data_IF_037084489651
#
_entry.id   IF_037084489651
#
_cell.length_a   1.000
_cell.length_b   1.000
_cell.length_c   1.000
_cell.angle_alpha   90.00
_cell.angle_beta   90.00
_cell.angle_gamma   90.00
#
_symmetry.space_group_name_H-M   'P 1'
#
loop_
_entity.id
_entity.type
_entity.pdbx_description
1 polymer ?
2 non-polymer ?
3 water ?
#
# COMPACT_ATOMS: atom_id res chain seq x y z
N UNK A 2 6.39 17.99 -2.13
CA UNK A 2 7.76 17.73 -2.54
C UNK A 2 8.09 16.25 -2.58
N UNK A 3 7.05 15.41 -2.57
CA UNK A 3 7.22 13.96 -2.60
C UNK A 3 8.18 13.49 -3.70
N UNK A 4 9.18 12.69 -3.32
CA UNK A 4 10.18 12.22 -4.28
C UNK A 4 10.07 10.72 -4.55
N UNK A 5 9.97 10.36 -5.83
CA UNK A 5 10.09 8.95 -6.21
C UNK A 5 11.57 8.60 -6.34
N UNK A 6 12.06 7.66 -5.53
CA UNK A 6 13.47 7.26 -5.59
C UNK A 6 13.68 6.08 -6.54
N UNK A 7 12.87 5.03 -6.34
CA UNK A 7 12.81 3.87 -7.24
C UNK A 7 11.33 3.64 -7.53
N UNK A 8 10.99 2.79 -8.52
CA UNK A 8 9.55 2.65 -8.82
C UNK A 8 8.73 2.21 -7.60
N UNK A 9 9.34 1.47 -6.67
CA UNK A 9 8.58 1.03 -5.49
C UNK A 9 8.93 1.85 -4.25
N UNK A 10 9.82 2.83 -4.39
CA UNK A 10 10.32 3.52 -3.18
C UNK A 10 10.25 5.04 -3.29
N UNK A 11 9.44 5.64 -2.40
CA UNK A 11 9.30 7.08 -2.28
C UNK A 11 9.93 7.59 -0.99
N UNK A 12 10.36 8.86 -1.01
CA UNK A 12 10.94 9.51 0.16
C UNK A 12 10.21 10.84 0.38
N UNK A 13 9.71 11.08 1.58
CA UNK A 13 8.91 12.28 1.80
C UNK A 13 8.84 12.75 3.23
N UNK A 14 7.94 13.70 3.48
CA UNK A 14 7.81 14.36 4.78
C UNK A 14 6.53 13.92 5.50
N UNK A 15 6.40 14.34 6.76
CA UNK A 15 5.15 14.12 7.49
C UNK A 15 3.96 14.73 6.72
N UNK A 16 4.14 15.95 6.21
CA UNK A 16 3.07 16.57 5.44
C UNK A 16 2.67 15.76 4.20
N UNK A 17 3.65 15.16 3.52
CA UNK A 17 3.36 14.26 2.40
C UNK A 17 2.50 13.07 2.82
N UNK A 18 2.95 12.34 3.84
CA UNK A 18 2.34 11.05 4.18
C UNK A 18 0.93 11.22 4.76
N UNK A 19 0.64 12.41 5.29
CA UNK A 19 -0.68 12.68 5.88
C UNK A 19 -1.65 13.28 4.86
N UNK A 20 -1.16 13.58 3.68
CA UNK A 20 -1.99 14.08 2.59
C UNK A 20 -2.68 12.92 1.90
N UNK A 21 -3.92 12.61 2.32
CA UNK A 21 -4.59 11.40 1.82
C UNK A 21 -4.70 11.40 0.30
N UNK A 22 -5.05 12.55 -0.28
CA UNK A 22 -5.19 12.64 -1.72
C UNK A 22 -3.89 12.34 -2.44
N UNK A 23 -2.78 12.86 -1.94
CA UNK A 23 -1.48 12.60 -2.56
C UNK A 23 -1.14 11.11 -2.48
N UNK A 24 -1.37 10.52 -1.31
CA UNK A 24 -1.10 9.10 -1.12
C UNK A 24 -2.00 8.23 -1.99
N UNK A 25 -3.30 8.56 -2.05
CA UNK A 25 -4.20 7.74 -2.88
C UNK A 25 -3.93 7.96 -4.37
N UNK A 26 -3.63 9.20 -4.74
CA UNK A 26 -3.29 9.58 -6.11
C UNK A 26 -2.11 8.76 -6.63
N UNK A 27 -1.17 8.45 -5.75
CA UNK A 27 0.05 7.72 -6.16
C UNK A 27 0.00 6.25 -5.79
N UNK A 28 -1.16 5.81 -5.29
CA UNK A 28 -1.36 4.41 -4.93
C UNK A 28 -0.43 3.91 -3.84
N UNK A 29 0.00 4.78 -2.93
CA UNK A 29 0.92 4.35 -1.87
C UNK A 29 0.18 3.72 -0.69
N UNK A 30 0.49 2.45 -0.42
CA UNK A 30 -0.22 1.69 0.62
C UNK A 30 0.68 1.25 1.77
N UNK A 31 2.00 1.30 1.58
CA UNK A 31 2.97 0.96 2.63
C UNK A 31 3.67 2.21 3.14
N UNK A 32 3.91 2.26 4.45
CA UNK A 32 4.58 3.40 5.09
C UNK A 32 5.65 2.97 6.08
N UNK A 33 6.86 3.49 5.88
CA UNK A 33 7.95 3.33 6.84
C UNK A 33 8.20 4.68 7.48
N UNK A 34 7.87 4.77 8.77
CA UNK A 34 7.85 6.02 9.52
C UNK A 34 9.06 6.05 10.43
N UNK A 35 10.04 6.88 10.08
CA UNK A 35 11.30 6.94 10.84
C UNK A 35 11.24 8.12 11.79
N UNK A 36 10.52 7.94 12.89
CA UNK A 36 10.32 9.01 13.88
C UNK A 36 9.63 8.45 15.11
N UNK A 37 9.66 9.19 16.22
CA UNK A 37 8.86 8.83 17.38
C UNK A 37 7.54 9.58 17.38
N UNK A 38 7.56 10.80 16.84
CA UNK A 38 6.45 11.73 17.03
C UNK A 38 5.44 11.76 15.89
N UNK A 39 5.86 11.41 14.68
CA UNK A 39 4.96 11.44 13.54
C UNK A 39 3.95 10.31 13.64
N UNK A 40 2.66 10.64 13.44
CA UNK A 40 1.60 9.63 13.55
C UNK A 40 1.48 8.76 12.30
N UNK A 41 1.00 7.53 12.46
CA UNK A 41 0.55 6.73 11.32
C UNK A 41 -0.69 7.41 10.77
N UNK A 42 -0.82 7.47 9.42
CA UNK A 42 -2.04 8.04 8.86
C UNK A 42 -3.18 7.06 9.11
N UNK A 43 -4.37 7.57 9.38
CA UNK A 43 -5.51 6.71 9.70
C UNK A 43 -5.85 5.78 8.57
N UNK A 44 -5.55 6.22 7.34
CA UNK A 44 -5.93 5.49 6.14
C UNK A 44 -4.94 4.39 5.72
N UNK A 45 -3.91 4.18 6.54
CA UNK A 45 -2.91 3.13 6.28
C UNK A 45 -3.15 1.92 7.19
N UNK A 46 -3.07 0.72 6.62
CA UNK A 46 -3.25 -0.55 7.37
C UNK A 46 -2.07 -0.89 8.26
N UNK A 47 -2.36 -1.37 9.46
CA UNK A 47 -1.30 -1.73 10.40
C UNK A 47 -0.28 -2.70 9.81
N UNK A 48 -0.77 -3.67 9.03
CA UNK A 48 0.13 -4.67 8.46
C UNK A 48 1.04 -4.09 7.36
N UNK A 49 0.73 -2.89 6.90
CA UNK A 49 1.54 -2.22 5.88
C UNK A 49 2.27 -1.01 6.48
N UNK A 50 2.50 -1.05 7.78
CA UNK A 50 3.10 0.06 8.49
C UNK A 50 4.25 -0.41 9.35
N UNK A 51 5.35 0.33 9.35
CA UNK A 51 6.47 0.03 10.25
C UNK A 51 7.05 1.32 10.80
N UNK A 52 7.27 1.37 12.12
CA UNK A 52 7.92 2.52 12.73
C UNK A 52 9.38 2.21 13.04
N UNK A 53 10.28 3.14 12.72
CA UNK A 53 11.65 3.14 13.24
C UNK A 53 11.73 4.29 14.24
N UNK A 54 11.62 3.97 15.54
CA UNK A 54 11.40 4.96 16.59
C UNK A 54 12.67 5.72 16.95
N UNK A 55 13.07 6.66 16.11
CA UNK A 55 14.30 7.41 16.34
C UNK A 55 14.12 8.93 16.22
N UNK A 56 14.89 9.66 17.03
CA UNK A 56 14.93 11.12 17.01
C UNK A 56 16.02 11.61 16.04
N UNK A 57 15.90 12.83 15.52
CA UNK A 57 16.94 13.35 14.61
C UNK A 57 18.03 14.10 15.36
N UNK A 58 19.06 13.39 15.79
CA UNK A 58 20.13 14.04 16.55
C UNK A 58 21.49 13.38 16.39
N UNK A 59 22.50 13.91 17.07
CA UNK A 59 23.86 13.46 16.86
C UNK A 59 24.22 12.19 17.64
N UNK A 60 23.33 11.74 18.51
CA UNK A 60 23.61 10.56 19.32
C UNK A 60 22.63 9.41 19.08
N UNK A 61 21.57 9.67 18.30
CA UNK A 61 20.59 8.63 18.03
C UNK A 61 21.21 7.54 17.17
N UNK A 62 20.69 6.33 17.33
CA UNK A 62 21.31 5.18 16.74
C UNK A 62 20.35 4.49 15.74
N UNK A 63 20.73 4.45 14.47
CA UNK A 63 19.86 3.98 13.39
C UNK A 63 20.33 2.60 12.90
N UNK A 64 21.59 2.26 13.17
CA UNK A 64 22.24 1.08 12.60
C UNK A 64 21.50 -0.29 12.59
N UNK A 65 21.01 -0.76 13.77
CA UNK A 65 20.31 -2.02 13.91
C UNK A 65 18.90 -1.98 13.41
N UNK A 66 18.43 -0.85 12.90
CA UNK A 66 17.10 -0.79 12.29
C UNK A 66 17.20 -0.91 10.79
N UNK A 67 18.42 -0.83 10.25
CA UNK A 67 18.58 -0.76 8.80
C UNK A 67 18.18 -2.07 8.10
N UNK A 68 18.64 -3.20 8.60
CA UNK A 68 18.28 -4.46 7.95
C UNK A 68 16.76 -4.73 7.96
N UNK A 69 16.09 -4.40 9.06
CA UNK A 69 14.64 -4.59 9.15
C UNK A 69 13.86 -3.59 8.29
N UNK A 70 14.37 -2.36 8.19
CA UNK A 70 13.80 -1.35 7.29
C UNK A 70 13.89 -1.81 5.83
N UNK A 71 15.06 -2.31 5.46
CA UNK A 71 15.26 -2.83 4.11
C UNK A 71 14.33 -4.02 3.81
N UNK A 72 14.21 -4.95 4.76
CA UNK A 72 13.27 -6.07 4.64
C UNK A 72 11.83 -5.59 4.40
N UNK A 73 11.41 -4.57 5.15
CA UNK A 73 10.08 -3.99 4.97
C UNK A 73 9.88 -3.45 3.57
N UNK A 74 10.86 -2.70 3.08
CA UNK A 74 10.78 -2.13 1.73
C UNK A 74 10.71 -3.26 0.71
N UNK A 75 11.49 -4.32 0.91
CA UNK A 75 11.41 -5.47 0.00
C UNK A 75 10.08 -6.24 0.09
N UNK A 76 9.42 -6.20 1.25
CA UNK A 76 8.10 -6.82 1.33
C UNK A 76 7.12 -6.12 0.40
N UNK A 77 7.19 -4.79 0.36
CA UNK A 77 6.39 -4.01 -0.58
C UNK A 77 6.74 -4.37 -2.03
N UNK A 78 8.03 -4.39 -2.33
CA UNK A 78 8.53 -4.75 -3.66
C UNK A 78 8.00 -6.12 -4.12
N UNK A 79 8.00 -7.10 -3.21
CA UNK A 79 7.52 -8.44 -3.53
C UNK A 79 6.01 -8.42 -3.78
N UNK A 80 5.31 -7.54 -3.08
CA UNK A 80 3.85 -7.43 -3.21
C UNK A 80 3.42 -6.50 -4.35
N UNK A 81 4.37 -6.11 -5.20
CA UNK A 81 4.11 -5.16 -6.27
C UNK A 81 3.48 -3.87 -5.75
N UNK A 82 3.95 -3.38 -4.61
CA UNK A 82 3.40 -2.19 -3.98
C UNK A 82 4.46 -1.11 -3.82
N UNK A 83 4.02 0.13 -3.63
CA UNK A 83 4.95 1.23 -3.37
C UNK A 83 4.96 1.53 -1.88
N UNK A 84 6.13 1.89 -1.35
CA UNK A 84 6.27 2.25 0.06
C UNK A 84 6.84 3.65 0.13
N UNK A 85 6.36 4.46 1.06
CA UNK A 85 6.99 5.73 1.31
C UNK A 85 7.74 5.66 2.63
N UNK A 86 8.99 6.13 2.60
CA UNK A 86 9.78 6.26 3.80
C UNK A 86 9.76 7.75 4.13
N UNK A 87 9.39 8.08 5.36
CA UNK A 87 9.27 9.48 5.74
C UNK A 87 9.74 9.71 7.16
N UNK A 88 10.02 10.98 7.46
CA UNK A 88 10.20 11.40 8.83
C UNK A 88 9.45 12.72 8.96
N UNK A 89 9.93 13.63 9.79
CA UNK A 89 9.23 14.92 9.91
C UNK A 89 9.39 15.73 8.62
N UNK A 90 10.64 15.96 8.24
CA UNK A 90 10.96 16.81 7.11
C UNK A 90 11.37 15.98 5.90
N UNK A 91 11.78 14.75 6.14
CA UNK A 91 12.21 13.89 5.06
C UNK A 91 13.58 14.27 4.52
N UNK A 92 14.43 14.85 5.38
CA UNK A 92 15.77 15.22 4.92
C UNK A 92 16.94 14.54 5.64
N UNK A 93 16.66 13.80 6.72
CA UNK A 93 17.75 13.19 7.50
C UNK A 93 17.50 11.71 7.85
N UNK A 94 16.58 11.46 8.78
CA UNK A 94 16.29 10.09 9.23
C UNK A 94 15.82 9.19 8.09
N UNK A 95 14.74 9.59 7.43
CA UNK A 95 14.21 8.83 6.31
C UNK A 95 15.20 8.79 5.14
N UNK A 96 15.88 9.91 4.88
CA UNK A 96 16.82 9.95 3.76
C UNK A 96 17.92 8.90 3.96
N UNK A 97 18.41 8.78 5.20
CA UNK A 97 19.47 7.81 5.47
C UNK A 97 19.00 6.38 5.21
N UNK A 98 17.77 6.07 5.59
CA UNK A 98 17.24 4.73 5.31
C UNK A 98 17.18 4.45 3.81
N UNK A 99 16.69 5.40 3.02
CA UNK A 99 16.66 5.26 1.56
C UNK A 99 18.05 5.01 1.00
N UNK A 100 19.03 5.75 1.52
CA UNK A 100 20.41 5.59 1.04
C UNK A 100 20.92 4.19 1.35
N UNK A 101 20.70 3.72 2.57
CA UNK A 101 21.11 2.37 2.94
C UNK A 101 20.43 1.31 2.05
N UNK A 102 19.18 1.52 1.71
CA UNK A 102 18.47 0.55 0.88
C UNK A 102 19.15 0.41 -0.49
N UNK A 103 19.53 1.53 -1.07
CA UNK A 103 20.19 1.52 -2.38
C UNK A 103 21.56 0.89 -2.27
N UNK A 104 22.27 1.19 -1.19
CA UNK A 104 23.58 0.57 -0.95
C UNK A 104 23.51 -0.95 -0.96
N UNK A 105 22.62 -1.50 -0.15
CA UNK A 105 22.51 -2.94 -0.02
C UNK A 105 21.96 -3.58 -1.29
N UNK A 106 20.95 -2.96 -1.90
CA UNK A 106 20.30 -3.57 -3.05
C UNK A 106 21.21 -3.61 -4.27
N UNK A 107 21.93 -2.53 -4.50
CA UNK A 107 22.73 -2.41 -5.72
C UNK A 107 24.21 -2.73 -5.50
N UNK A 108 24.63 -2.85 -4.25
CA UNK A 108 26.05 -3.06 -3.98
C UNK A 108 26.81 -1.78 -4.31
N UNK A 109 26.12 -0.66 -4.12
CA UNK A 109 26.65 0.67 -4.36
C UNK A 109 27.41 1.17 -3.12
N UNK A 110 28.46 1.95 -3.33
CA UNK A 110 29.24 2.50 -2.22
C UNK A 110 28.38 3.55 -1.53
N UNK A 111 28.74 3.89 -0.29
CA UNK A 111 27.94 4.87 0.44
C UNK A 111 27.99 6.23 -0.25
N UNK A 112 29.15 6.59 -0.82
CA UNK A 112 29.26 7.81 -1.63
C UNK A 112 28.26 7.83 -2.79
N UNK A 113 28.23 6.75 -3.56
CA UNK A 113 27.37 6.73 -4.74
C UNK A 113 25.89 6.67 -4.36
N UNK A 114 25.56 5.92 -3.32
CA UNK A 114 24.16 5.83 -2.90
C UNK A 114 23.67 7.17 -2.35
N UNK A 115 24.53 7.86 -1.59
CA UNK A 115 24.20 9.20 -1.08
C UNK A 115 23.92 10.13 -2.26
N UNK A 116 24.82 10.10 -3.25
CA UNK A 116 24.65 10.95 -4.43
C UNK A 116 23.39 10.58 -5.22
N UNK A 117 23.07 9.29 -5.30
CA UNK A 117 21.87 8.82 -6.01
C UNK A 117 20.61 9.45 -5.41
N UNK A 118 20.50 9.41 -4.09
CA UNK A 118 19.31 9.95 -3.43
C UNK A 118 19.34 11.46 -3.48
N UNK A 119 20.52 12.02 -3.25
CA UNK A 119 20.69 13.48 -3.24
C UNK A 119 20.33 14.11 -4.59
N UNK A 120 20.71 13.45 -5.68
CA UNK A 120 20.35 13.91 -7.02
C UNK A 120 18.84 14.02 -7.23
N UNK A 121 18.08 13.11 -6.62
CA UNK A 121 16.64 13.04 -6.85
C UNK A 121 15.86 13.88 -5.84
N UNK A 122 16.43 14.04 -4.64
CA UNK A 122 15.83 14.88 -3.61
C UNK A 122 16.91 15.80 -3.04
N UNK A 123 17.22 16.90 -3.76
CA UNK A 123 18.34 17.78 -3.43
C UNK A 123 18.28 18.37 -2.03
N UNK A 124 17.07 18.45 -1.46
CA UNK A 124 16.91 19.01 -0.12
C UNK A 124 17.42 18.10 1.01
N UNK A 125 17.79 16.85 0.72
CA UNK A 125 18.21 15.99 1.82
C UNK A 125 19.49 16.55 2.43
N UNK A 126 19.64 16.35 3.73
CA UNK A 126 20.79 16.87 4.45
C UNK A 126 20.98 16.08 5.73
N UNK A 127 21.32 14.77 5.61
CA UNK A 127 21.34 13.93 6.80
C UNK A 127 22.41 14.40 7.78
N UNK A 128 22.09 14.36 9.07
CA UNK A 128 23.07 14.80 10.04
C UNK A 128 24.27 13.85 10.00
N UNK A 129 25.41 14.35 10.42
CA UNK A 129 26.67 13.63 10.24
C UNK A 129 26.67 12.29 10.97
N UNK A 130 26.00 12.25 12.13
CA UNK A 130 25.90 11.02 12.90
C UNK A 130 25.27 9.89 12.05
N UNK A 131 24.18 10.19 11.35
CA UNK A 131 23.54 9.19 10.49
C UNK A 131 24.39 8.82 9.29
N UNK A 132 25.03 9.82 8.68
CA UNK A 132 25.92 9.54 7.56
C UNK A 132 27.09 8.60 7.96
N UNK A 133 27.63 8.80 9.16
CA UNK A 133 28.67 7.92 9.66
C UNK A 133 28.19 6.50 9.89
N UNK A 134 26.96 6.34 10.37
CA UNK A 134 26.38 5.02 10.54
C UNK A 134 26.21 4.31 9.20
N UNK A 135 25.96 5.06 8.12
CA UNK A 135 26.03 4.49 6.77
C UNK A 135 27.39 3.90 6.43
N UNK A 136 28.46 4.64 6.74
CA UNK A 136 29.80 4.10 6.56
C UNK A 136 29.99 2.78 7.29
N UNK A 137 29.56 2.73 8.55
CA UNK A 137 29.73 1.51 9.36
C UNK A 137 28.87 0.39 8.82
N UNK A 138 27.69 0.74 8.32
CA UNK A 138 26.80 -0.26 7.72
C UNK A 138 27.46 -0.87 6.50
N UNK A 139 28.06 -0.02 5.67
CA UNK A 139 28.74 -0.52 4.47
C UNK A 139 29.88 -1.44 4.85
N UNK A 140 30.60 -1.06 5.90
CA UNK A 140 31.76 -1.84 6.30
C UNK A 140 31.31 -3.24 6.69
N UNK A 141 30.16 -3.31 7.37
CA UNK A 141 29.62 -4.58 7.84
C UNK A 141 29.08 -5.47 6.71
N UNK A 142 28.49 -4.84 5.69
CA UNK A 142 28.03 -5.57 4.52
C UNK A 142 29.22 -6.20 3.80
N UNK A 143 30.33 -5.47 3.74
CA UNK A 143 31.52 -5.97 3.06
C UNK A 143 32.12 -7.19 3.76
N UNK A 144 31.99 -7.24 5.09
CA UNK A 144 32.45 -8.41 5.84
C UNK A 144 31.48 -9.60 5.71
N UNK A 145 30.18 -9.32 5.67
CA UNK A 145 29.19 -10.35 5.40
C UNK A 145 29.41 -10.99 4.02
N UNK A 146 29.67 -10.15 3.02
CA UNK A 146 29.94 -10.62 1.67
C UNK A 146 31.20 -11.47 1.63
N UNK A 147 32.18 -11.09 2.45
CA UNK A 147 33.44 -11.82 2.54
C UNK A 147 33.22 -13.26 2.95
N UNK A 148 32.33 -13.46 3.93
CA UNK A 148 31.99 -14.80 4.41
C UNK A 148 31.31 -15.64 3.33
N UNK A 149 30.57 -14.97 2.45
CA UNK A 149 29.86 -15.62 1.36
C UNK A 149 30.82 -15.92 0.20
N UNK A 150 32.12 -15.73 0.44
CA UNK A 150 33.11 -16.00 -0.58
C UNK A 150 33.27 -14.87 -1.59
N UNK A 151 32.84 -13.67 -1.20
CA UNK A 151 33.01 -12.50 -2.06
C UNK A 151 33.96 -11.47 -1.44
N UNK A 152 35.27 -11.70 -1.56
CA UNK A 152 36.23 -10.73 -1.03
C UNK A 152 36.23 -9.46 -1.86
N UNK B 1 -31.60 -4.84 -0.54
CA UNK B 1 -30.26 -4.79 0.04
C UNK B 1 -29.81 -6.17 0.55
N UNK B 2 -28.90 -6.18 1.51
CA UNK B 2 -28.37 -7.43 2.02
C UNK B 2 -27.13 -7.89 1.26
N UNK B 3 -26.29 -8.66 1.94
CA UNK B 3 -25.03 -9.16 1.39
C UNK B 3 -25.19 -9.91 0.06
N UNK B 4 -24.36 -9.58 -0.93
CA UNK B 4 -24.41 -10.28 -2.23
C UNK B 4 -23.22 -11.18 -2.46
N UNK B 5 -23.49 -12.44 -2.81
CA UNK B 5 -22.40 -13.32 -3.28
C UNK B 5 -22.20 -13.04 -4.76
N UNK B 6 -20.99 -12.64 -5.13
CA UNK B 6 -20.68 -12.36 -6.53
C UNK B 6 -20.08 -13.60 -7.19
N UNK B 7 -19.10 -14.20 -6.52
CA UNK B 7 -18.48 -15.45 -6.97
C UNK B 7 -18.36 -16.31 -5.71
N UNK B 8 -18.01 -17.60 -5.86
CA UNK B 8 -17.92 -18.45 -4.66
C UNK B 8 -17.10 -17.87 -3.50
N UNK B 9 -15.97 -17.23 -3.77
CA UNK B 9 -15.16 -16.71 -2.67
C UNK B 9 -15.18 -15.18 -2.57
N UNK B 10 -16.11 -14.54 -3.29
CA UNK B 10 -16.17 -13.07 -3.32
C UNK B 10 -17.57 -12.54 -3.01
N UNK B 11 -17.68 -11.73 -1.95
CA UNK B 11 -18.97 -11.13 -1.56
C UNK B 11 -18.86 -9.61 -1.69
N UNK B 12 -20.00 -8.97 -1.94
CA UNK B 12 -20.07 -7.52 -2.09
C UNK B 12 -21.16 -7.03 -1.14
N UNK B 13 -20.83 -6.06 -0.27
CA UNK B 13 -21.78 -5.64 0.73
C UNK B 13 -21.46 -4.29 1.35
N UNK B 14 -22.12 -4.00 2.47
CA UNK B 14 -22.04 -2.68 3.08
C UNK B 14 -21.31 -2.73 4.41
N UNK B 15 -21.13 -1.55 5.00
CA UNK B 15 -20.52 -1.44 6.31
C UNK B 15 -21.36 -2.18 7.36
N UNK B 16 -22.67 -2.13 7.18
CA UNK B 16 -23.61 -2.88 8.01
C UNK B 16 -23.28 -4.39 8.00
N UNK B 17 -23.01 -4.93 6.81
CA UNK B 17 -22.71 -6.35 6.65
C UNK B 17 -21.37 -6.77 7.24
N UNK B 18 -20.29 -6.04 6.93
CA UNK B 18 -18.97 -6.48 7.38
C UNK B 18 -18.84 -6.43 8.91
N UNK B 19 -19.57 -5.52 9.54
CA UNK B 19 -19.48 -5.36 11.00
C UNK B 19 -20.40 -6.34 11.73
N UNK B 20 -21.18 -7.10 10.98
CA UNK B 20 -22.05 -8.13 11.55
C UNK B 20 -21.30 -9.45 11.69
N UNK B 21 -20.79 -9.71 12.89
CA UNK B 21 -19.92 -10.86 13.13
C UNK B 21 -20.54 -12.22 12.77
N UNK B 22 -21.80 -12.41 13.12
CA UNK B 22 -22.46 -13.68 12.88
C UNK B 22 -22.68 -13.89 11.39
N UNK B 23 -23.00 -12.81 10.69
CA UNK B 23 -23.21 -12.90 9.25
C UNK B 23 -21.90 -13.25 8.53
N UNK B 24 -20.81 -12.61 8.95
CA UNK B 24 -19.50 -12.89 8.37
C UNK B 24 -19.06 -14.31 8.66
N UNK B 25 -19.23 -14.74 9.91
CA UNK B 25 -18.84 -16.10 10.30
C UNK B 25 -19.69 -17.15 9.59
N UNK B 26 -20.99 -16.89 9.49
CA UNK B 26 -21.91 -17.78 8.77
C UNK B 26 -21.45 -18.07 7.34
N UNK B 27 -20.86 -17.06 6.70
CA UNK B 27 -20.45 -17.20 5.30
C UNK B 27 -18.95 -17.42 5.16
N UNK B 28 -18.30 -17.75 6.27
CA UNK B 28 -16.88 -18.05 6.28
C UNK B 28 -15.98 -16.94 5.77
N UNK B 29 -16.37 -15.69 6.01
CA UNK B 29 -15.59 -14.55 5.52
C UNK B 29 -14.50 -14.07 6.48
N UNK B 30 -13.23 -14.16 6.06
CA UNK B 30 -12.09 -13.82 6.93
C UNK B 30 -11.20 -12.74 6.33
N UNK B 31 -11.40 -12.44 5.05
CA UNK B 31 -10.66 -11.36 4.38
C UNK B 31 -11.60 -10.18 4.14
N UNK B 32 -11.08 -8.96 4.33
CA UNK B 32 -11.88 -7.76 4.13
C UNK B 32 -11.15 -6.76 3.25
N UNK B 33 -11.78 -6.35 2.15
CA UNK B 33 -11.31 -5.21 1.36
C UNK B 33 -12.26 -4.07 1.64
N UNK B 34 -11.76 -3.08 2.38
CA UNK B 34 -12.57 -1.98 2.89
C UNK B 34 -12.31 -0.76 2.02
N UNK B 35 -13.28 -0.43 1.16
CA UNK B 35 -13.09 0.66 0.21
C UNK B 35 -13.72 1.93 0.74
N UNK B 36 -13.15 2.48 1.81
CA UNK B 36 -13.70 3.66 2.47
C UNK B 36 -12.64 4.28 3.35
N UNK B 37 -12.88 5.51 3.81
CA UNK B 37 -12.01 6.11 4.84
C UNK B 37 -12.60 5.95 6.23
N UNK B 38 -13.91 5.92 6.32
CA UNK B 38 -14.58 6.04 7.61
C UNK B 38 -14.82 4.71 8.35
N UNK B 39 -15.04 3.63 7.63
CA UNK B 39 -15.37 2.37 8.30
C UNK B 39 -14.15 1.68 8.85
N UNK B 40 -14.20 1.28 10.14
CA UNK B 40 -13.06 0.60 10.77
C UNK B 40 -12.99 -0.86 10.35
N UNK B 41 -11.85 -1.49 10.57
CA UNK B 41 -11.73 -2.94 10.44
C UNK B 41 -12.56 -3.55 11.57
N UNK B 42 -13.26 -4.67 11.30
CA UNK B 42 -13.97 -5.34 12.40
C UNK B 42 -12.96 -5.94 13.36
N UNK B 43 -13.29 -6.05 14.65
CA UNK B 43 -12.30 -6.53 15.61
C UNK B 43 -11.99 -8.03 15.43
N UNK B 44 -12.90 -8.76 14.79
CA UNK B 44 -12.70 -10.20 14.58
C UNK B 44 -11.91 -10.52 13.31
N UNK B 45 -11.44 -9.50 12.59
CA UNK B 45 -10.68 -9.69 11.36
C UNK B 45 -9.19 -9.43 11.63
N UNK B 46 -8.33 -10.37 11.24
CA UNK B 46 -6.87 -10.21 11.39
C UNK B 46 -6.37 -9.02 10.58
N UNK B 47 -5.39 -8.28 11.12
CA UNK B 47 -4.78 -7.19 10.36
C UNK B 47 -4.17 -7.72 9.06
N UNK B 48 -3.67 -8.95 9.10
CA UNK B 48 -3.00 -9.52 7.93
C UNK B 48 -3.95 -9.87 6.80
N UNK B 49 -5.25 -9.86 7.08
CA UNK B 49 -6.26 -10.20 6.08
C UNK B 49 -7.18 -9.02 5.83
N UNK B 50 -6.67 -7.82 6.07
CA UNK B 50 -7.46 -6.60 5.88
C UNK B 50 -6.71 -5.67 4.96
N UNK B 51 -7.42 -5.08 4.01
CA UNK B 51 -6.83 -4.07 3.13
C UNK B 51 -7.78 -2.88 3.06
N UNK B 52 -7.24 -1.66 3.05
CA UNK B 52 -8.09 -0.49 2.85
C UNK B 52 -7.76 0.19 1.55
N UNK B 53 -8.80 0.55 0.79
CA UNK B 53 -8.68 1.42 -0.37
C UNK B 53 -9.36 2.71 0.04
N UNK B 54 -8.57 3.69 0.51
CA UNK B 54 -9.15 4.84 1.20
C UNK B 54 -9.61 5.89 0.21
N UNK B 55 -10.69 5.59 -0.49
CA UNK B 55 -11.22 6.52 -1.46
C UNK B 55 -12.54 7.11 -1.00
N UNK B 56 -12.80 8.33 -1.42
CA UNK B 56 -14.06 8.98 -1.15
C UNK B 56 -14.99 8.73 -2.34
N UNK B 57 -16.29 8.74 -2.08
CA UNK B 57 -17.24 8.50 -3.17
C UNK B 57 -17.56 9.80 -3.88
N UNK B 58 -16.68 10.25 -4.76
CA UNK B 58 -16.95 11.50 -5.47
C UNK B 58 -16.42 11.56 -6.89
N UNK B 59 -16.73 12.64 -7.57
CA UNK B 59 -16.53 12.69 -9.02
C UNK B 59 -15.10 13.00 -9.48
N UNK B 60 -14.20 13.24 -8.52
CA UNK B 60 -12.81 13.49 -8.90
C UNK B 60 -11.82 12.50 -8.28
N UNK B 61 -12.34 11.53 -7.52
CA UNK B 61 -11.47 10.55 -6.87
C UNK B 61 -10.80 9.55 -7.83
N UNK B 62 -9.56 9.14 -7.53
CA UNK B 62 -8.79 8.25 -8.40
C UNK B 62 -8.79 6.81 -7.90
N UNK B 63 -9.44 5.92 -8.65
CA UNK B 63 -9.56 4.52 -8.29
C UNK B 63 -8.51 3.65 -9.00
N UNK B 64 -8.09 4.08 -10.19
CA UNK B 64 -7.10 3.36 -10.98
C UNK B 64 -5.82 2.92 -10.25
N UNK B 65 -5.25 3.78 -9.38
CA UNK B 65 -4.02 3.31 -8.73
C UNK B 65 -4.26 2.18 -7.75
N UNK B 66 -5.52 1.77 -7.55
CA UNK B 66 -5.83 0.79 -6.52
C UNK B 66 -6.35 -0.52 -7.06
N UNK B 67 -6.64 -0.54 -8.35
CA UNK B 67 -7.38 -1.67 -8.91
C UNK B 67 -6.55 -2.95 -8.95
N UNK B 68 -5.32 -2.87 -9.44
CA UNK B 68 -4.48 -4.08 -9.43
C UNK B 68 -4.20 -4.60 -8.01
N UNK B 69 -3.89 -3.71 -7.07
CA UNK B 69 -3.71 -4.13 -5.68
C UNK B 69 -4.97 -4.77 -5.11
N UNK B 70 -6.13 -4.19 -5.41
CA UNK B 70 -7.40 -4.78 -4.92
C UNK B 70 -7.60 -6.16 -5.51
N UNK B 71 -7.34 -6.30 -6.80
CA UNK B 71 -7.53 -7.59 -7.45
C UNK B 71 -6.53 -8.62 -6.94
N UNK B 72 -5.29 -8.21 -6.73
CA UNK B 72 -4.29 -9.10 -6.11
C UNK B 72 -4.75 -9.55 -4.72
N UNK B 73 -5.30 -8.62 -3.94
CA UNK B 73 -5.77 -8.96 -2.59
C UNK B 73 -6.88 -10.00 -2.63
N UNK B 74 -7.87 -9.77 -3.49
CA UNK B 74 -8.98 -10.71 -3.61
C UNK B 74 -8.51 -12.09 -4.05
N UNK B 75 -7.56 -12.12 -4.98
CA UNK B 75 -7.00 -13.39 -5.44
C UNK B 75 -6.21 -14.09 -4.34
N UNK B 76 -5.52 -13.31 -3.51
CA UNK B 76 -4.80 -13.88 -2.38
C UNK B 76 -5.77 -14.62 -1.45
N UNK B 77 -6.96 -14.07 -1.24
CA UNK B 77 -7.96 -14.78 -0.46
C UNK B 77 -8.37 -16.06 -1.19
N UNK B 78 -8.61 -15.95 -2.49
CA UNK B 78 -9.03 -17.08 -3.33
C UNK B 78 -8.01 -18.20 -3.30
N UNK B 79 -6.74 -17.80 -3.45
CA UNK B 79 -5.63 -18.74 -3.52
C UNK B 79 -5.45 -19.52 -2.23
N UNK B 80 -5.70 -18.86 -1.09
CA UNK B 80 -5.58 -19.53 0.20
C UNK B 80 -6.93 -20.11 0.64
N UNK B 81 -7.82 -20.32 -0.34
CA UNK B 81 -9.12 -20.93 -0.11
C UNK B 81 -9.95 -20.27 0.99
N UNK B 82 -9.98 -18.94 0.97
CA UNK B 82 -10.72 -18.17 1.96
C UNK B 82 -11.73 -17.28 1.24
N UNK B 83 -12.67 -16.72 1.99
CA UNK B 83 -13.68 -15.85 1.41
C UNK B 83 -13.41 -14.39 1.79
N UNK B 84 -13.63 -13.49 0.83
CA UNK B 84 -13.36 -12.07 1.01
C UNK B 84 -14.65 -11.27 0.75
N UNK B 85 -14.87 -10.21 1.54
CA UNK B 85 -15.96 -9.27 1.28
C UNK B 85 -15.36 -7.94 0.87
N UNK B 86 -15.84 -7.38 -0.24
CA UNK B 86 -15.50 -6.03 -0.64
C UNK B 86 -16.69 -5.17 -0.21
N UNK B 87 -16.43 -4.14 0.58
CA UNK B 87 -17.53 -3.31 1.05
C UNK B 87 -17.08 -1.87 1.10
N UNK B 88 -18.03 -0.95 1.12
CA UNK B 88 -17.73 0.43 1.44
C UNK B 88 -18.73 0.87 2.50
N UNK B 89 -19.39 2.00 2.30
CA UNK B 89 -20.42 2.41 3.25
C UNK B 89 -21.73 1.70 2.92
N UNK B 90 -22.33 2.02 1.78
CA UNK B 90 -23.59 1.39 1.37
C UNK B 90 -23.36 0.21 0.43
N UNK B 91 -22.17 0.10 -0.12
CA UNK B 91 -21.86 -0.97 -1.04
C UNK B 91 -22.55 -0.82 -2.38
N UNK B 92 -22.67 0.41 -2.88
CA UNK B 92 -23.29 0.62 -4.18
C UNK B 92 -22.40 1.32 -5.21
N UNK B 93 -21.29 1.90 -4.75
CA UNK B 93 -20.44 2.67 -5.68
C UNK B 93 -18.94 2.29 -5.64
N UNK B 94 -18.26 2.60 -4.54
CA UNK B 94 -16.82 2.35 -4.45
C UNK B 94 -16.52 0.86 -4.52
N UNK B 95 -17.15 0.09 -3.63
CA UNK B 95 -16.94 -1.34 -3.55
C UNK B 95 -17.48 -2.03 -4.80
N UNK B 96 -18.62 -1.55 -5.29
CA UNK B 96 -19.21 -2.11 -6.51
C UNK B 96 -18.26 -1.97 -7.70
N UNK B 97 -17.60 -0.82 -7.81
CA UNK B 97 -16.67 -0.63 -8.92
C UNK B 97 -15.49 -1.60 -8.83
N UNK B 98 -14.98 -1.82 -7.62
CA UNK B 98 -13.88 -2.76 -7.45
C UNK B 98 -14.31 -4.17 -7.86
N UNK B 99 -15.52 -4.57 -7.45
CA UNK B 99 -16.04 -5.88 -7.85
C UNK B 99 -16.17 -6.00 -9.36
N UNK B 100 -16.70 -4.97 -10.02
CA UNK B 100 -16.83 -5.03 -11.46
C UNK B 100 -15.46 -5.19 -12.13
N UNK B 101 -14.47 -4.42 -11.66
CA UNK B 101 -13.11 -4.50 -12.20
C UNK B 101 -12.52 -5.89 -12.00
N UNK B 102 -12.78 -6.49 -10.84
CA UNK B 102 -12.31 -7.85 -10.58
C UNK B 102 -12.89 -8.85 -11.59
N UNK B 103 -14.20 -8.75 -11.84
CA UNK B 103 -14.84 -9.59 -12.86
C UNK B 103 -14.23 -9.39 -14.25
N UNK B 104 -13.98 -8.13 -14.63
CA UNK B 104 -13.38 -7.84 -15.92
C UNK B 104 -12.05 -8.56 -16.05
N UNK B 105 -11.19 -8.42 -15.05
CA UNK B 105 -9.85 -8.99 -15.09
C UNK B 105 -9.84 -10.50 -15.06
N UNK B 106 -10.62 -11.09 -14.16
CA UNK B 106 -10.49 -12.54 -13.93
C UNK B 106 -11.37 -13.38 -14.84
N UNK B 107 -12.45 -12.81 -15.35
CA UNK B 107 -13.34 -13.55 -16.24
C UNK B 107 -13.23 -13.07 -17.69
N UNK B 108 -12.42 -12.03 -17.91
CA UNK B 108 -12.14 -11.53 -19.25
C UNK B 108 -13.37 -10.89 -19.87
N UNK B 109 -14.23 -10.30 -19.03
CA UNK B 109 -15.45 -9.70 -19.55
C UNK B 109 -15.21 -8.25 -19.92
N UNK B 110 -15.96 -7.74 -20.89
CA UNK B 110 -15.93 -6.31 -21.21
C UNK B 110 -16.47 -5.55 -20.02
N UNK B 111 -16.20 -4.24 -19.97
CA UNK B 111 -16.77 -3.41 -18.91
C UNK B 111 -18.29 -3.48 -18.90
N UNK B 112 -18.91 -3.52 -20.09
CA UNK B 112 -20.37 -3.60 -20.18
C UNK B 112 -20.89 -4.89 -19.51
N UNK B 113 -20.29 -6.01 -19.89
CA UNK B 113 -20.75 -7.31 -19.40
C UNK B 113 -20.47 -7.49 -17.91
N UNK B 114 -19.32 -7.02 -17.47
CA UNK B 114 -18.96 -7.13 -16.04
C UNK B 114 -19.86 -6.24 -15.19
N UNK B 115 -20.16 -5.05 -15.69
CA UNK B 115 -21.08 -4.15 -15.02
C UNK B 115 -22.43 -4.86 -14.89
N UNK B 116 -22.89 -5.45 -16.00
CA UNK B 116 -24.18 -6.13 -15.96
C UNK B 116 -24.19 -7.37 -15.06
N UNK B 117 -23.07 -8.10 -15.04
CA UNK B 117 -22.95 -9.26 -14.15
C UNK B 117 -23.16 -8.88 -12.67
N UNK B 118 -22.50 -7.81 -12.24
CA UNK B 118 -22.65 -7.40 -10.84
C UNK B 118 -24.03 -6.79 -10.60
N UNK B 119 -24.48 -5.94 -11.51
CA UNK B 119 -25.81 -5.31 -11.37
C UNK B 119 -26.93 -6.36 -11.35
N UNK B 120 -26.79 -7.41 -12.15
CA UNK B 120 -27.78 -8.50 -12.14
C UNK B 120 -27.95 -9.16 -10.77
N UNK B 121 -26.87 -9.20 -10.00
CA UNK B 121 -26.90 -9.84 -8.69
C UNK B 121 -27.16 -8.88 -7.54
N UNK B 122 -26.73 -7.63 -7.70
CA UNK B 122 -26.93 -6.61 -6.67
C UNK B 122 -27.52 -5.40 -7.36
N UNK B 123 -28.83 -5.44 -7.64
CA UNK B 123 -29.48 -4.42 -8.47
C UNK B 123 -29.38 -3.02 -7.87
N UNK B 124 -29.09 -2.92 -6.57
CA UNK B 124 -29.00 -1.63 -5.91
C UNK B 124 -27.71 -0.85 -6.22
N UNK B 125 -26.73 -1.49 -6.88
CA UNK B 125 -25.50 -0.77 -7.19
C UNK B 125 -25.77 0.37 -8.15
N UNK B 126 -25.01 1.45 -8.00
CA UNK B 126 -25.15 2.63 -8.84
C UNK B 126 -23.84 3.40 -8.76
N UNK B 127 -22.79 2.88 -9.42
CA UNK B 127 -21.48 3.54 -9.26
C UNK B 127 -21.50 4.90 -9.92
N UNK B 128 -20.80 5.87 -9.34
CA UNK B 128 -20.82 7.20 -9.94
C UNK B 128 -20.13 7.16 -11.31
N UNK B 129 -20.46 8.11 -12.18
CA UNK B 129 -19.96 8.07 -13.56
C UNK B 129 -18.43 8.16 -13.63
N UNK B 130 -17.82 8.90 -12.70
CA UNK B 130 -16.36 8.97 -12.63
C UNK B 130 -15.75 7.58 -12.48
N UNK B 131 -16.28 6.78 -11.55
CA UNK B 131 -15.79 5.41 -11.36
C UNK B 131 -16.08 4.49 -12.55
N UNK B 132 -17.29 4.57 -13.11
CA UNK B 132 -17.59 3.79 -14.31
C UNK B 132 -16.64 4.11 -15.46
N UNK B 133 -16.29 5.37 -15.61
CA UNK B 133 -15.37 5.79 -16.67
C UNK B 133 -13.97 5.21 -16.46
N UNK B 134 -13.54 5.14 -15.20
CA UNK B 134 -12.23 4.56 -14.92
C UNK B 134 -12.18 3.08 -15.27
N UNK B 135 -13.33 2.41 -15.20
CA UNK B 135 -13.42 1.02 -15.65
C UNK B 135 -13.10 0.92 -17.13
N UNK B 136 -13.62 1.85 -17.93
CA UNK B 136 -13.29 1.84 -19.37
C UNK B 136 -11.79 1.98 -19.57
N UNK B 137 -11.16 2.90 -18.84
CA UNK B 137 -9.72 3.08 -18.95
C UNK B 137 -8.98 1.83 -18.47
N UNK B 138 -9.51 1.19 -17.45
CA UNK B 138 -8.86 -0.01 -16.91
C UNK B 138 -8.87 -1.12 -17.94
N UNK B 139 -10.00 -1.29 -18.62
CA UNK B 139 -10.11 -2.29 -19.69
C UNK B 139 -9.05 -2.05 -20.76
N UNK B 140 -8.93 -0.79 -21.15
CA UNK B 140 -8.00 -0.36 -22.18
C UNK B 140 -6.62 -0.86 -21.85
N UNK B 141 -6.28 -0.81 -20.56
CA UNK B 141 -4.97 -1.26 -20.08
C UNK B 141 -4.90 -2.78 -19.85
N UNK B 142 -6.04 -3.42 -19.61
CA UNK B 142 -6.06 -4.88 -19.46
C UNK B 142 -5.76 -5.55 -20.80
N UNK B 143 -6.14 -4.89 -21.89
CA UNK B 143 -5.92 -5.43 -23.24
C UNK B 143 -4.44 -5.58 -23.56
N UNK B 144 -3.59 -5.13 -22.66
CA UNK B 144 -2.15 -5.18 -22.86
C UNK B 144 -1.52 -6.22 -21.94
N UNK B 145 -1.99 -7.45 -22.10
CA UNK B 145 -1.53 -8.61 -21.34
C UNK B 145 -1.90 -9.87 -22.11
#
# INVERSE_FOLDING_TARGET
MGLTRILPHLYLGSQKDVLNKDLMTQNGISYVLNASNSCPKPDFICESRFMRVPINDNYCEKLLPWLDKSIEFIDKAKLSSCQVIVHSLAGISRSATIAIAYIMKTMGMSSDDAYRFVKDRRPSISPNFNFLGQLLEYERSLKLLAALQGDP
MGLTRILPHLYLGSQKDVLNKDLMTQNGISYVLNASNSCPKPDFICESRFMRVPINDNYCEKLLPWLDKSIEFIDKAKLSSCQVIVHSLAGISRSATIAIAYIMKTMGMSSDDAYRFVKDRRPSISPNFNFLGQLLEYERSLKLLAALQGDP
#
